data_IF_388434409988
#
_entry.id   IF_388434409988
#
_cell.length_a   1.000
_cell.length_b   1.000
_cell.length_c   1.000
_cell.angle_alpha   90.00
_cell.angle_beta   90.00
_cell.angle_gamma   90.00
#
_symmetry.space_group_name_H-M   'P 1'
#
loop_
_entity.id
_entity.type
_entity.pdbx_description
1 polymer ?
#
# COMPACT_ATOMS: atom_id res chain seq x y z
N UNK A 1 2.50 -6.80 -5.40
CA UNK A 1 1.20 -6.56 -4.46
C UNK A 1 0.87 -8.31 -4.38
N UNK A 2 0.25 -7.99 -3.09
CA UNK A 2 -0.03 -9.28 -2.45
C UNK A 2 -1.53 -9.67 -2.74
N UNK A 3 -1.87 -9.63 -3.67
CA UNK A 3 -3.25 -9.98 -4.06
C UNK A 3 -4.28 -11.27 -3.03
N UNK A 4 -4.75 -11.60 -2.94
CA UNK A 4 -5.46 -11.99 -1.80
C UNK A 4 -6.17 -12.88 -2.70
N UNK A 5 -6.29 -14.55 -3.29
CA UNK A 5 -7.38 -15.19 -4.23
C UNK A 5 -8.56 -14.74 -3.44
N UNK A 6 -9.11 -15.10 -2.13
CA UNK A 6 -10.24 -14.57 -1.39
C UNK A 6 -11.06 -13.66 -1.64
N UNK A 7 -10.50 -12.09 -2.53
CA UNK A 7 -11.36 -11.30 -3.00
C UNK A 7 -12.27 -12.00 -3.95
N UNK A 8 -11.43 -12.73 -5.19
CA UNK A 8 -12.73 -13.45 -6.24
C UNK A 8 -14.00 -13.98 -5.83
N UNK A 9 -14.27 -14.27 -3.83
CA UNK A 9 -14.78 -14.37 -4.31
C UNK A 9 -16.68 -13.89 -3.89
N UNK A 10 -16.01 -12.48 -3.51
CA UNK A 10 -16.98 -11.69 -3.40
C UNK A 10 -18.65 -11.29 -4.61
N UNK A 11 -17.62 -11.87 -5.83
CA UNK A 11 -18.97 -11.94 -6.51
C UNK A 11 -19.59 -12.56 -6.54
N UNK A 12 -19.20 -14.01 -6.51
CA UNK A 12 -20.22 -14.79 -6.16
C UNK A 12 -20.77 -15.24 -5.32
N UNK A 13 -20.91 -14.53 -4.49
CA UNK A 13 -21.31 -13.96 -3.01
C UNK A 13 -22.92 -12.87 -3.21
N UNK A 14 -22.43 -12.33 -3.93
CA UNK A 14 -23.04 -10.71 -4.20
C UNK A 14 -24.12 -11.66 -5.51
N UNK A 15 -24.01 -12.86 -6.05
CA UNK A 15 -24.80 -13.48 -6.66
C UNK A 15 -25.56 -14.36 -6.27
N UNK A 16 -25.38 -15.09 -5.21
CA UNK A 16 -25.75 -15.85 -4.01
C UNK A 16 -26.71 -14.73 -3.47
N UNK A 17 -26.89 -13.75 -3.28
CA UNK A 17 -28.25 -13.18 -2.77
C UNK A 17 -29.28 -13.05 -3.90
N UNK A 18 -30.70 -12.73 -3.33
CA UNK A 18 -31.99 -12.56 -3.92
C UNK A 18 -32.07 -11.58 -4.80
N UNK A 19 -31.23 -10.44 -4.19
CA UNK A 19 -31.49 -8.74 -4.68
C UNK A 19 -29.54 -8.35 -4.42
N UNK A 20 -29.16 -7.95 -5.80
CA UNK A 20 -27.51 -7.17 -5.63
C UNK A 20 -28.18 -6.37 -4.72
N UNK A 21 -27.34 -5.53 -3.56
CA UNK A 21 -27.12 -4.90 -3.03
C UNK A 21 -26.27 -3.74 -4.02
N UNK A 22 -26.55 -2.30 -3.16
CA UNK A 22 -25.87 -0.98 -3.16
C UNK A 22 -24.23 -1.53 -3.06
N UNK A 23 -23.20 -1.53 -3.80
CA UNK A 23 -21.88 -1.61 -3.43
C UNK A 23 -21.15 -0.92 -3.51
N UNK A 24 -19.90 -0.54 -2.46
CA UNK A 24 -19.19 0.61 -2.49
C UNK A 24 -18.12 0.19 -2.10
N UNK A 25 -16.74 0.41 -2.79
CA UNK A 25 -15.14 -0.16 -2.80
C UNK A 25 -14.59 1.28 -2.34
N UNK A 26 -13.47 0.61 -1.44
CA UNK A 26 -13.06 2.19 -0.48
C UNK A 26 -11.30 1.65 -0.70
N UNK A 27 -10.57 2.38 -1.18
CA UNK A 27 -8.86 1.88 -0.94
C UNK A 27 -7.88 3.19 -1.00
N UNK A 28 -6.88 3.41 -0.27
CA UNK A 28 -6.13 3.94 0.24
C UNK A 28 -4.99 4.44 -1.20
N UNK A 29 -4.79 3.02 -1.42
CA UNK A 29 -3.59 3.44 -2.70
C UNK A 29 -4.35 2.25 -3.59
N UNK A 30 -4.77 2.65 -5.07
CA UNK A 30 -5.19 2.32 -6.15
C UNK A 30 -4.87 3.57 -7.61
N UNK A 31 -3.83 2.59 -8.43
CA UNK A 31 -3.93 2.91 -9.54
C UNK A 31 -5.03 2.73 -10.23
N UNK A 32 -4.95 3.29 -11.38
CA UNK A 32 -6.30 3.33 -12.63
C UNK A 32 -6.27 1.79 -12.85
N UNK A 33 -4.67 1.46 -13.28
CA UNK A 33 -5.10 -0.17 -13.32
C UNK A 33 -5.94 -0.83 -12.42
N UNK A 34 -5.52 -1.08 -11.00
CA UNK A 34 -6.35 -1.91 -10.01
C UNK A 34 -7.84 -1.34 -9.74
N UNK A 35 -7.68 -0.07 -9.83
CA UNK A 35 -9.29 0.34 -9.72
C UNK A 35 -9.90 -0.05 -11.46
N UNK A 36 -9.54 -0.17 -12.38
CA UNK A 36 -10.34 -1.20 -13.22
C UNK A 36 -10.74 -2.34 -12.94
N UNK A 37 -9.70 -2.89 -12.55
CA UNK A 37 -9.36 -4.62 -11.99
C UNK A 37 -10.49 -4.51 -10.82
N UNK A 38 -10.84 -4.19 -9.61
CA UNK A 38 -11.62 -3.60 -8.91
C UNK A 38 -13.18 -3.72 -9.47
N UNK A 39 -13.59 -2.86 -10.12
CA UNK A 39 -14.55 -2.31 -10.97
C UNK A 39 -15.30 -3.54 -11.60
N UNK A 40 -14.16 -4.03 -12.42
CA UNK A 40 -14.26 -5.41 -13.14
C UNK A 40 -14.78 -6.58 -12.30
N UNK A 41 -13.91 -7.09 -11.63
CA UNK A 41 -14.07 -8.01 -10.52
C UNK A 41 -15.38 -7.58 -9.86
N UNK A 42 -15.98 -6.80 -9.36
CA UNK A 42 -16.85 -6.36 -8.28
C UNK A 42 -18.14 -5.95 -9.15
N UNK A 43 -18.19 -6.19 -10.05
CA UNK A 43 -19.18 -5.88 -11.35
C UNK A 43 -19.83 -4.62 -10.67
N UNK A 44 -19.52 -3.33 -10.64
CA UNK A 44 -19.87 -2.45 -10.33
C UNK A 44 -20.91 -2.03 -11.52
N UNK A 45 -22.14 -1.30 -10.81
CA UNK A 45 -22.86 -1.04 -12.40
C UNK A 45 -23.13 0.30 -12.01
N UNK A 46 -23.06 0.96 -12.67
CA UNK A 46 -22.80 2.87 -12.79
C UNK A 46 -21.92 3.29 -11.53
N UNK A 47 -20.67 3.25 -11.45
CA UNK A 47 -20.56 3.46 -10.04
C UNK A 47 -19.95 4.92 -10.32
N UNK A 48 -20.30 5.80 -9.15
CA UNK A 48 -19.57 6.83 -8.47
C UNK A 48 -17.90 6.72 -8.93
N UNK A 49 -16.94 7.10 -9.51
CA UNK A 49 -15.63 7.30 -9.43
C UNK A 49 -14.94 8.56 -8.83
N UNK A 50 -14.10 8.47 -7.71
CA UNK A 50 -13.93 9.85 -7.13
C UNK A 50 -12.48 9.29 -6.61
N UNK A 51 -11.09 10.10 -6.95
CA UNK A 51 -10.00 9.55 -6.78
C UNK A 51 -9.21 11.36 -6.19
N UNK A 52 -9.03 10.87 -4.89
CA UNK A 52 -8.59 12.36 -4.84
C UNK A 52 -6.73 12.62 -4.67
N UNK A 53 -6.31 13.62 -4.33
CA UNK A 53 -4.74 13.37 -4.46
C UNK A 53 -4.54 12.90 -3.74
N UNK A 54 -2.83 12.61 -3.55
CA UNK A 54 -2.13 11.22 -2.95
C UNK A 54 -1.02 11.93 -2.76
N UNK A 55 -0.52 13.32 -2.64
CA UNK A 55 0.59 14.24 -1.96
C UNK A 55 0.29 14.57 -0.91
N UNK A 56 1.70 14.76 0.41
CA UNK A 56 1.18 14.47 1.30
C UNK A 56 2.55 15.89 1.37
N UNK A 57 2.11 16.93 1.38
CA UNK A 57 3.07 18.37 1.76
C UNK A 57 3.92 18.15 2.67
N UNK A 58 3.88 17.71 3.40
CA UNK A 58 4.76 17.54 4.93
C UNK A 58 5.67 16.58 4.95
N UNK A 59 5.95 15.55 4.04
CA UNK A 59 6.77 14.25 3.79
C UNK A 59 7.43 15.13 2.35
N UNK A 60 9.12 14.72 2.70
CA UNK A 60 10.37 14.62 2.39
C UNK A 60 10.33 13.69 1.34
N UNK A 61 11.15 13.46 0.18
CA UNK A 61 11.07 11.99 -0.99
C UNK A 61 12.81 12.70 -0.75
N UNK A 62 13.74 11.79 -0.65
CA UNK A 62 15.12 11.78 -0.76
C UNK A 62 15.39 10.21 -1.64
N UNK A 63 16.53 10.05 -2.00
CA UNK A 63 17.22 8.73 -2.75
C UNK A 63 18.83 8.91 -2.50
N UNK A 64 18.88 8.27 -2.07
CA UNK A 64 20.41 8.11 -1.46
C UNK A 64 20.78 6.35 -1.96
N UNK A 65 22.32 6.64 -2.76
CA UNK A 65 23.23 5.71 -3.14
C UNK A 65 24.66 5.37 -2.13
N UNK A 66 24.40 5.41 -0.93
CA UNK A 66 25.45 4.99 -0.33
C UNK A 66 26.58 3.79 -0.83
N UNK A 67 27.96 4.21 -0.82
CA UNK A 67 28.68 2.77 -1.10
C UNK A 67 29.00 1.55 -0.27
N UNK A 68 28.29 2.25 1.33
CA UNK A 68 28.24 1.16 2.59
C UNK A 68 26.79 1.51 3.15
N UNK A 69 26.26 1.45 2.55
CA UNK A 69 24.57 1.02 3.54
C UNK A 69 24.20 1.49 5.40
N UNK A 70 24.63 0.58 5.53
CA UNK A 70 24.43 0.00 7.16
C UNK A 70 24.79 1.43 7.58
N UNK A 71 25.98 1.86 7.23
CA UNK A 71 26.62 2.49 7.77
C UNK A 71 26.30 4.52 7.62
N UNK A 72 25.52 4.14 7.00
CA UNK A 72 25.15 5.51 6.39
C UNK A 72 23.41 5.50 7.29
N UNK A 73 22.71 3.86 7.41
CA UNK A 73 21.39 4.32 7.61
C UNK A 73 21.81 4.46 9.64
N UNK A 74 22.83 3.71 10.30
CA UNK A 74 23.31 4.09 11.51
C UNK A 74 23.88 5.51 11.67
N UNK A 75 24.59 6.24 11.02
CA UNK A 75 24.38 8.04 10.63
C UNK A 75 23.25 8.80 10.94
N UNK A 76 22.70 8.09 9.57
CA UNK A 76 21.08 8.94 9.70
C UNK A 76 20.36 8.84 10.88
N UNK A 77 20.30 7.46 11.69
CA UNK A 77 19.16 7.14 12.50
C UNK A 77 20.27 8.11 13.52
N UNK A 78 21.42 8.04 14.34
CA UNK A 78 21.95 9.19 15.28
C UNK A 78 21.42 10.36 15.07
N UNK A 79 21.61 10.62 14.00
CA UNK A 79 21.67 12.49 13.45
C UNK A 79 19.53 12.92 13.70
N UNK A 80 19.15 11.95 13.47
CA UNK A 80 17.83 11.79 13.90
C UNK A 80 17.13 11.40 14.67
N UNK A 81 17.89 11.36 16.27
CA UNK A 81 17.60 10.17 17.21
C UNK A 81 16.84 11.09 18.47
N UNK A 82 16.28 12.14 18.32
CA UNK A 82 15.23 12.43 18.78
C UNK A 82 13.56 12.06 18.19
N UNK A 83 13.73 11.66 16.87
CA UNK A 83 12.89 11.21 16.28
C UNK A 83 12.40 10.25 16.46
N UNK A 84 10.80 9.80 16.49
CA UNK A 84 10.53 8.36 15.84
C UNK A 84 10.84 8.20 14.15
N UNK A 85 10.64 6.81 13.98
CA UNK A 85 11.20 6.67 12.48
C UNK A 85 10.87 5.03 12.14
N UNK A 86 10.97 4.89 11.16
CA UNK A 86 10.75 3.35 10.95
C UNK A 86 11.74 2.79 9.88
N UNK A 87 12.37 2.03 9.92
CA UNK A 87 13.73 1.43 8.53
C UNK A 87 13.23 0.19 8.04
N UNK A 88 12.69 0.32 7.14
CA UNK A 88 12.48 -0.99 6.22
C UNK A 88 13.33 -1.86 5.41
N UNK A 89 13.71 -2.92 5.73
CA UNK A 89 14.13 -3.41 5.16
C UNK A 89 13.74 -5.08 4.20
N UNK A 90 14.35 -5.42 3.28
CA UNK A 90 13.43 -6.50 2.39
C UNK A 90 13.89 -7.91 3.07
N UNK A 91 14.48 -7.83 4.04
CA UNK A 91 14.63 -9.83 4.67
C UNK A 91 14.81 -9.32 6.02
N UNK A 92 13.88 -10.70 6.62
CA UNK A 92 14.50 -10.45 7.93
C UNK A 92 15.70 -10.49 8.39
N UNK A 93 16.53 -11.35 7.96
CA UNK A 93 18.24 -11.75 8.86
C UNK A 93 19.20 -10.15 8.57
N UNK A 94 18.61 -9.04 7.16
CA UNK A 94 18.98 -7.25 7.47
C UNK A 94 17.75 -6.52 8.14
N UNK A 95 16.96 -7.03 8.79
CA UNK A 95 16.47 -6.40 10.00
C UNK A 95 17.27 -6.78 11.30
N UNK A 96 17.56 -7.71 11.29
CA UNK A 96 18.00 -8.43 12.80
C UNK A 96 19.46 -7.71 12.98
N UNK A 97 20.19 -7.45 11.36
CA UNK A 97 21.44 -6.97 11.33
C UNK A 97 21.57 -5.66 11.67
N UNK A 98 20.89 -4.75 11.15
CA UNK A 98 19.97 -3.16 11.45
C UNK A 98 19.46 -2.76 12.81
N UNK A 99 18.94 -3.49 13.56
CA UNK A 99 18.55 -3.74 14.81
C UNK A 99 19.97 -3.96 16.11
N UNK A 100 20.86 -4.27 15.32
CA UNK A 100 22.09 -4.59 16.63
C UNK A 100 23.23 -3.44 16.57
#
# INVERSE_FOLDING_TARGET
HDFRPSYLQIPVFLEALPRRPVLAAFTATATAAVQGDVLKILGLQDPLCITTGFDRQNLYFGVETPKYKMDYVRQYVRQNGEKSGIVYCSTRKAVEQVCQ
#
